data_IF_017371966090
#
_entry.id   IF_017371966090
#
_cell.length_a   1.000
_cell.length_b   1.000
_cell.length_c   1.000
_cell.angle_alpha   90.00
_cell.angle_beta   90.00
_cell.angle_gamma   90.00
#
_symmetry.space_group_name_H-M   'P 1'
#
loop_
_entity.id
_entity.type
_entity.pdbx_description
1 polymer ?
#
# COMPACT_ATOMS: atom_id res chain seq x y z
N UNK A 1 -14.99 -43.12 -9.55
CA UNK A 1 -14.81 -41.83 -9.65
C UNK A 1 -13.37 -41.82 -8.31
N UNK A 2 -12.42 -41.75 -8.78
CA UNK A 2 -11.05 -41.57 -7.90
C UNK A 2 -11.40 -40.48 -6.99
N UNK A 3 -11.39 -40.45 -6.03
CA UNK A 3 -11.07 -39.58 -4.68
C UNK A 3 -9.72 -39.52 -4.57
N UNK A 4 -9.02 -38.63 -5.26
CA UNK A 4 -7.31 -38.45 -4.48
C UNK A 4 -7.55 -38.06 -3.50
N UNK A 5 -6.65 -38.70 -2.68
CA UNK A 5 -6.29 -38.08 -1.13
C UNK A 5 -5.17 -36.82 -0.95
N UNK A 6 -5.72 -35.75 -0.29
CA UNK A 6 -4.22 -34.86 -0.10
C UNK A 6 -3.64 -35.15 0.93
N UNK A 7 -2.27 -35.18 0.82
CA UNK A 7 -1.54 -35.75 1.84
C UNK A 7 -1.75 -34.43 3.00
N UNK A 8 -1.92 -35.60 4.34
CA UNK A 8 -1.37 -34.58 5.34
C UNK A 8 -0.36 -33.52 5.39
N UNK A 9 -0.70 -32.35 6.23
CA UNK A 9 0.74 -31.19 5.42
C UNK A 9 0.96 -31.17 7.08
N UNK A 10 2.35 -31.88 7.95
CA UNK A 10 2.58 -31.55 8.96
C UNK A 10 2.84 -30.01 9.47
N UNK A 11 2.68 -29.69 10.70
CA UNK A 11 1.95 -28.72 11.62
C UNK A 11 3.44 -28.09 11.63
N UNK A 12 4.15 -27.26 10.96
CA UNK A 12 5.42 -26.66 11.47
C UNK A 12 4.87 -25.67 12.88
N UNK A 13 5.72 -25.86 13.71
CA UNK A 13 5.22 -25.00 15.32
C UNK A 13 5.84 -23.64 14.99
N UNK A 14 5.28 -22.48 14.99
CA UNK A 14 5.81 -21.40 15.00
C UNK A 14 6.01 -21.04 16.67
N UNK A 15 7.79 -21.01 16.75
CA UNK A 15 8.35 -20.49 18.10
C UNK A 15 7.49 -19.54 18.24
N UNK A 16 6.61 -19.17 19.43
CA UNK A 16 6.51 -18.34 20.48
C UNK A 16 5.10 -17.68 20.75
N UNK A 17 4.12 -18.89 19.82
CA UNK A 17 2.80 -17.99 20.25
C UNK A 17 2.34 -19.51 20.74
N UNK A 18 1.51 -18.44 22.49
CA UNK A 18 0.98 -19.84 23.53
C UNK A 18 -0.83 -19.54 22.58
N UNK A 19 -1.01 -20.79 22.78
CA UNK A 19 -2.99 -20.83 22.43
C UNK A 19 -3.62 -20.35 23.50
N UNK A 20 -3.68 -19.04 23.71
CA UNK A 20 -5.07 -18.78 24.75
C UNK A 20 -6.18 -18.74 24.16
N UNK A 21 -7.06 -19.07 24.48
CA UNK A 21 -8.53 -19.18 24.22
C UNK A 21 -9.21 -17.75 24.11
N UNK A 22 -10.17 -17.75 22.95
CA UNK A 22 -11.12 -16.89 22.47
C UNK A 22 -11.15 -15.28 22.99
N UNK A 23 -10.84 -14.40 22.73
CA UNK A 23 -11.42 -13.34 22.25
C UNK A 23 -12.67 -12.65 22.76
N UNK A 24 -13.14 -12.67 23.81
CA UNK A 24 -14.63 -12.51 23.86
C UNK A 24 -14.95 -10.57 23.12
N UNK A 25 -15.50 -10.57 22.23
CA UNK A 25 -16.38 -9.67 21.93
C UNK A 25 -17.43 -9.18 22.57
N UNK A 26 -17.42 -8.26 23.76
CA UNK A 26 -18.77 -8.07 24.68
C UNK A 26 -20.12 -7.24 24.51
N UNK A 27 -20.50 -8.29 23.21
CA UNK A 27 -21.56 -7.94 23.17
C UNK A 27 -22.77 -9.32 23.32
N UNK A 28 -24.09 -8.93 23.21
CA UNK A 28 -25.14 -9.82 22.92
C UNK A 28 -25.02 -10.18 21.57
N UNK A 29 -24.09 -11.21 21.28
CA UNK A 29 -24.45 -11.41 19.58
C UNK A 29 -24.69 -12.64 19.33
N UNK A 30 -26.43 -12.45 18.85
CA UNK A 30 -27.02 -13.60 18.19
C UNK A 30 -25.97 -14.67 17.69
N UNK A 31 -25.96 -16.36 18.48
CA UNK A 31 -25.36 -17.22 17.83
C UNK A 31 -25.12 -17.12 16.57
N UNK A 32 -24.38 -17.51 16.04
CA UNK A 32 -24.46 -17.57 14.21
C UNK A 32 -24.58 -18.63 13.42
N UNK A 33 -25.73 -18.31 12.65
CA UNK A 33 -26.15 -18.98 12.43
C UNK A 33 -25.59 -20.59 11.87
N UNK A 34 -24.59 -20.50 12.05
CA UNK A 34 -23.21 -21.87 11.99
C UNK A 34 -22.67 -22.08 13.25
N UNK A 35 -22.72 -22.90 14.23
CA UNK A 35 -21.60 -23.56 14.87
C UNK A 35 -20.10 -23.90 14.52
N UNK A 36 -18.96 -23.53 14.19
CA UNK A 36 -17.68 -24.21 14.24
C UNK A 36 -16.82 -23.87 15.37
N UNK A 37 -16.15 -25.09 15.53
CA UNK A 37 -15.00 -25.03 16.39
C UNK A 37 -13.63 -24.41 15.43
N UNK A 38 -13.55 -24.00 14.09
CA UNK A 38 -12.46 -24.19 13.81
C UNK A 38 -12.07 -22.43 13.86
N UNK A 39 -11.10 -21.79 14.66
CA UNK A 39 -10.21 -20.70 14.53
C UNK A 39 -9.91 -19.80 13.69
N UNK A 40 -9.81 -20.61 12.49
CA UNK A 40 -8.94 -20.01 11.04
C UNK A 40 -7.73 -20.70 11.16
N UNK A 41 -6.85 -20.51 10.38
CA UNK A 41 -5.17 -20.90 10.21
C UNK A 41 -4.77 -19.94 9.39
N UNK A 42 -3.49 -19.41 9.99
CA UNK A 42 -2.17 -18.84 8.79
C UNK A 42 -1.33 -19.76 8.17
N UNK A 43 -1.08 -19.10 7.27
CA UNK A 43 -0.23 -20.12 6.37
C UNK A 43 0.51 -19.06 5.39
N UNK A 44 1.80 -19.37 5.67
CA UNK A 44 3.22 -18.56 4.92
C UNK A 44 2.69 -18.97 2.97
N UNK A 45 2.40 -18.17 2.21
CA UNK A 45 2.28 -18.98 1.49
C UNK A 45 3.44 -18.22 0.16
N UNK A 46 3.65 -17.04 0.19
CA UNK A 46 5.00 -16.56 -0.08
C UNK A 46 6.20 -16.44 0.50
N UNK A 47 7.43 -16.68 0.43
CA UNK A 47 8.46 -15.86 1.50
C UNK A 47 9.30 -14.80 0.99
N UNK A 48 9.24 -14.28 -0.34
CA UNK A 48 9.64 -13.23 -0.91
C UNK A 48 8.87 -12.38 -2.05
N UNK A 49 7.66 -12.19 -1.69
CA UNK A 49 6.61 -11.38 -2.42
C UNK A 49 7.13 -9.95 -2.67
N UNK A 50 8.56 -9.35 -2.87
CA UNK A 50 9.44 -8.56 -3.21
C UNK A 50 9.13 -7.35 -2.98
N UNK A 51 7.54 -6.86 -3.10
CA UNK A 51 7.50 -5.57 -3.05
C UNK A 51 5.75 -5.54 -1.78
N UNK A 52 5.94 -4.25 -1.35
CA UNK A 52 5.02 -4.17 0.18
C UNK A 52 3.57 -3.97 -0.52
N UNK A 53 2.64 -4.57 0.20
CA UNK A 53 1.61 -4.28 0.10
C UNK A 53 0.73 -2.97 0.83
N UNK A 54 1.14 -2.12 0.06
CA UNK A 54 0.54 -0.90 -0.03
C UNK A 54 -0.85 -0.84 0.07
N UNK A 55 -1.29 -1.09 -1.46
CA UNK A 55 -2.50 -1.55 -1.90
C UNK A 55 -2.22 -3.33 -2.69
N UNK A 56 -3.48 -3.76 -2.65
CA UNK A 56 -3.88 -5.14 -2.77
C UNK A 56 -5.06 -5.76 -3.54
N UNK A 57 -4.77 -6.23 -4.95
CA UNK A 57 -6.26 -6.33 -5.55
C UNK A 57 -6.35 -7.91 -5.74
N UNK A 58 -7.57 -8.23 -5.45
CA UNK A 58 -7.48 -9.72 -6.51
C UNK A 58 -8.03 -9.58 -7.44
N UNK A 59 -7.63 -10.50 -8.47
CA UNK A 59 -7.74 -9.85 -9.88
C UNK A 59 -9.09 -11.05 -10.42
N UNK A 60 -9.83 -11.37 -11.50
CA UNK A 60 -10.62 -12.26 -12.08
C UNK A 60 -10.23 -13.18 -12.40
N UNK A 61 -8.80 -13.62 -12.58
CA UNK A 61 -8.31 -14.29 -13.67
C UNK A 61 -7.38 -14.94 -12.28
N UNK A 62 -8.14 -14.68 -10.95
CA UNK A 62 -7.38 -15.93 -9.91
C UNK A 62 -5.26 -15.24 -9.27
N UNK A 63 -5.07 -13.89 -10.00
CA UNK A 63 -4.18 -13.63 -9.38
C UNK A 63 -4.28 -12.35 -8.78
N UNK A 64 -3.50 -11.71 -8.00
CA UNK A 64 -2.79 -10.80 -6.88
C UNK A 64 -1.92 -9.68 -7.36
N UNK A 65 -2.69 -8.44 -7.24
CA UNK A 65 -1.33 -7.37 -8.04
C UNK A 65 -1.54 -6.38 -6.46
N UNK A 66 -0.74 -6.76 -6.78
CA UNK A 66 0.51 -5.55 -5.16
C UNK A 66 1.09 -4.89 -6.02
N UNK A 67 0.65 -3.37 -5.55
CA UNK A 67 1.92 -1.80 -5.43
C UNK A 67 2.18 -1.45 -4.56
N UNK A 68 3.39 -0.60 -4.43
CA UNK A 68 3.72 0.51 -3.53
C UNK A 68 4.35 1.64 -3.96
N UNK A 69 4.98 2.69 -3.14
CA UNK A 69 5.74 3.47 -3.04
C UNK A 69 6.77 3.72 -3.86
N UNK A 70 6.75 4.30 -5.17
CA UNK A 70 8.28 4.25 -5.70
C UNK A 70 9.23 5.16 -5.58
N UNK A 71 8.91 6.18 -4.57
CA UNK A 71 9.73 7.38 -3.23
C UNK A 71 10.80 6.41 -3.02
N UNK A 72 10.53 5.12 -2.67
CA UNK A 72 11.71 4.69 -2.29
C UNK A 72 12.64 3.89 -2.98
N UNK A 73 12.41 3.63 -4.18
CA UNK A 73 13.41 3.54 -5.46
C UNK A 73 13.99 2.34 -5.02
N UNK A 74 13.96 1.36 -4.32
CA UNK A 74 14.46 0.23 -3.68
C UNK A 74 13.74 -0.78 -3.04
N UNK A 75 12.67 -1.91 -3.83
CA UNK A 75 12.20 -3.12 -3.06
C UNK A 75 12.92 -4.30 -3.25
N UNK A 76 12.67 -5.69 -2.71
CA UNK A 76 13.21 -7.11 -2.75
C UNK A 76 12.98 -8.33 -4.13
N UNK A 77 12.18 -6.95 -5.19
CA UNK A 77 12.27 -7.57 -6.38
C UNK A 77 13.17 -6.60 -7.63
N UNK A 78 14.12 -6.88 -8.17
CA UNK A 78 15.03 -5.99 -8.81
C UNK A 78 13.95 -6.79 -10.03
N UNK A 79 14.28 -6.21 -11.64
CA UNK A 79 13.78 -6.45 -12.56
C UNK A 79 14.08 -7.06 -13.30
N UNK A 80 13.71 -8.13 -14.33
CA UNK A 80 14.77 -9.33 -15.13
C UNK A 80 15.73 -8.63 -15.61
N UNK A 81 16.72 -9.55 -16.33
CA UNK A 81 17.51 -8.93 -17.25
C UNK A 81 16.76 -8.90 -18.49
N UNK A 82 17.47 -7.55 -19.28
CA UNK A 82 16.69 -6.83 -20.40
C UNK A 82 15.43 -6.15 -20.18
N UNK A 83 15.00 -6.03 -18.80
CA UNK A 83 14.04 -4.87 -18.81
C UNK A 83 13.80 -3.86 -18.59
N UNK A 84 13.41 -2.69 -18.74
CA UNK A 84 14.63 -1.02 -18.84
C UNK A 84 14.16 -0.85 -17.48
N UNK A 85 15.23 -0.27 -16.86
CA UNK A 85 14.93 0.62 -15.46
C UNK A 85 14.18 2.00 -15.57
N UNK A 86 13.77 2.11 -14.82
CA UNK A 86 12.62 3.36 -14.72
C UNK A 86 13.46 4.65 -14.59
N UNK A 87 13.29 5.42 -15.49
CA UNK A 87 14.41 7.03 -15.11
C UNK A 87 13.83 8.18 -14.04
N UNK A 88 14.60 8.74 -13.00
CA UNK A 88 13.97 9.46 -12.83
C UNK A 88 14.80 10.70 -11.71
N UNK A 89 14.41 11.63 -12.02
CA UNK A 89 15.64 12.95 -11.29
C UNK A 89 15.53 12.67 -9.94
N UNK A 90 17.07 12.73 -9.38
CA UNK A 90 17.27 13.15 -7.98
C UNK A 90 17.53 14.57 -7.72
N UNK A 91 16.09 15.21 -7.52
CA UNK A 91 16.28 16.56 -6.69
C UNK A 91 17.39 17.15 -5.81
N UNK A 92 17.93 16.21 -5.14
CA UNK A 92 18.99 16.73 -4.17
C UNK A 92 19.95 16.45 -4.78
N UNK A 93 20.35 15.30 -6.10
CA UNK A 93 21.82 15.22 -6.35
C UNK A 93 21.94 16.12 -8.08
N UNK A 94 20.75 16.77 -8.14
CA UNK A 94 20.32 17.38 -9.63
C UNK A 94 20.89 16.50 -11.01
N UNK A 95 20.67 15.18 -10.79
CA UNK A 95 21.02 14.37 -11.93
C UNK A 95 20.17 13.10 -12.08
N UNK A 96 20.12 12.66 -13.11
CA UNK A 96 18.75 11.57 -13.83
C UNK A 96 20.21 10.34 -13.08
N UNK A 97 18.89 9.67 -12.78
CA UNK A 97 19.08 8.06 -12.15
C UNK A 97 18.18 7.48 -12.41
N UNK A 98 18.79 6.04 -12.34
CA UNK A 98 17.76 4.84 -13.07
C UNK A 98 17.35 3.92 -11.42
N UNK A 99 15.85 3.99 -11.83
CA UNK A 99 15.49 2.67 -10.92
C UNK A 99 14.87 1.46 -11.03
N UNK A 100 15.72 0.00 -11.02
CA UNK A 100 15.74 -1.08 -11.40
C UNK A 100 15.17 -1.96 -10.53
N UNK A 101 14.30 -1.35 -9.74
CA UNK A 101 13.39 -2.20 -8.75
C UNK A 101 12.14 -1.95 -8.87
N UNK A 102 11.19 -3.19 -8.98
CA UNK A 102 9.85 -2.94 -9.19
C UNK A 102 9.17 -2.88 -8.07
N UNK A 103 8.28 -1.91 -8.17
CA UNK A 103 7.55 -1.39 -6.68
C UNK A 103 5.78 -1.68 -6.95
N UNK A 104 5.72 -2.75 -8.15
CA UNK A 104 4.27 -3.36 -8.26
C UNK A 104 4.88 -4.51 -8.39
N UNK A 105 4.05 -5.67 -8.53
CA UNK A 105 4.17 -6.94 -9.04
C UNK A 105 2.51 -7.37 -9.07
N UNK A 106 2.69 -8.76 -9.93
CA UNK A 106 1.78 -9.91 -10.11
C UNK A 106 2.24 -10.58 -9.56
N UNK A 107 1.08 -11.82 -8.25
CA UNK A 107 1.61 -12.72 -7.61
C UNK A 107 0.16 -13.99 -8.02
N UNK A 108 0.95 -15.40 -9.05
CA UNK A 108 -0.14 -16.40 -8.92
C UNK A 108 -0.84 -16.76 -8.32
N UNK A 109 -1.79 -17.18 -7.94
CA UNK A 109 -2.19 -17.93 -6.78
C UNK A 109 -1.97 -19.41 -6.73
N UNK A 110 -1.57 -19.91 -8.25
CA UNK A 110 -1.93 -21.50 -8.10
C UNK A 110 -0.10 -21.98 -8.59
N UNK A 111 0.68 -21.24 -9.19
CA UNK A 111 1.68 -21.04 -9.16
C UNK A 111 2.89 -20.90 -8.27
N UNK A 112 2.43 -19.95 -7.10
CA UNK A 112 2.84 -19.14 -6.50
C UNK A 112 4.08 -18.21 -6.79
N UNK A 113 3.94 -17.87 -8.20
CA UNK A 113 5.00 -16.95 -9.17
C UNK A 113 4.65 -15.63 -8.61
N UNK A 114 5.85 -14.39 -8.37
CA UNK A 114 5.72 -13.10 -8.43
C UNK A 114 6.29 -12.55 -10.25
N UNK A 115 5.22 -11.94 -10.51
CA UNK A 115 6.13 -11.51 -11.80
C UNK A 115 6.31 -9.86 -11.47
N UNK A 116 7.28 -8.91 -11.55
CA UNK A 116 7.22 -7.87 -11.12
C UNK A 116 6.73 -7.05 -12.47
N UNK A 117 5.99 -5.99 -12.08
CA UNK A 117 5.71 -4.91 -13.22
C UNK A 117 6.06 -3.70 -13.06
N UNK A 118 5.67 -2.94 -14.11
CA UNK A 118 6.36 -1.32 -14.34
C UNK A 118 5.54 -0.61 -13.75
N UNK A 119 5.56 -0.06 -12.60
CA UNK A 119 4.90 1.37 -12.22
C UNK A 119 5.77 2.85 -12.40
N UNK A 120 5.33 3.57 -13.28
CA UNK A 120 6.28 4.50 -14.02
C UNK A 120 5.81 6.14 -13.04
N UNK A 121 4.42 6.30 -12.63
CA UNK A 121 4.47 7.58 -11.83
C UNK A 121 4.31 6.90 -10.56
N UNK A 122 4.23 7.27 -9.50
CA UNK A 122 4.01 7.23 -8.01
C UNK A 122 2.93 7.07 -7.84
N UNK A 123 2.42 5.38 -7.40
CA UNK A 123 0.72 5.20 -6.55
C UNK A 123 1.01 5.49 -5.24
N UNK A 124 1.94 5.98 -4.63
CA UNK A 124 1.44 6.03 -3.04
C UNK A 124 0.26 6.80 -2.56
N UNK A 125 -0.48 6.18 -1.95
CA UNK A 125 -1.59 6.60 -1.38
C UNK A 125 -2.64 7.02 -2.47
N UNK A 126 -2.71 6.28 -3.88
CA UNK A 126 -3.61 6.34 -4.39
C UNK A 126 -4.92 5.83 -3.85
N UNK A 127 -6.05 5.46 -4.52
CA UNK A 127 -6.93 4.79 -4.48
C UNK A 127 -7.70 3.87 -5.79
N UNK A 128 -8.37 2.98 -5.78
CA UNK A 128 -8.47 1.89 -6.99
C UNK A 128 -9.67 1.13 -6.74
N UNK A 129 -10.16 0.25 -7.64
CA UNK A 129 -10.81 -0.84 -7.68
C UNK A 129 -11.27 -1.72 -9.19
N UNK A 130 -12.04 -2.50 -9.24
CA UNK A 130 -12.14 -3.31 -10.07
C UNK A 130 -13.55 -2.58 -10.62
N UNK A 131 -13.42 -2.90 -11.94
CA UNK A 131 -14.50 -1.86 -13.38
C UNK A 131 -15.09 -3.36 -13.58
N UNK A 132 -16.89 -3.47 -13.83
CA UNK A 132 -17.58 -4.55 -14.48
C UNK A 132 -16.82 -5.44 -14.99
N UNK A 133 -16.01 -4.85 -16.03
CA UNK A 133 -15.03 -5.92 -16.60
C UNK A 133 -13.89 -6.72 -16.32
N UNK A 134 -13.74 -6.74 -15.10
CA UNK A 134 -12.26 -7.11 -14.62
C UNK A 134 -11.04 -5.90 -14.36
N UNK A 135 -11.46 -5.16 -15.14
CA UNK A 135 -9.77 -3.73 -15.31
C UNK A 135 -10.07 -3.15 -13.67
N UNK A 136 -8.50 -3.20 -13.41
CA UNK A 136 -8.04 -2.48 -12.47
C UNK A 136 -7.99 -1.21 -12.88
N UNK A 137 -8.28 -0.34 -11.88
CA UNK A 137 -8.11 1.52 -12.38
C UNK A 137 -8.29 1.78 -10.54
N UNK A 138 -6.95 2.56 -10.77
CA UNK A 138 -6.31 3.28 -9.41
C UNK A 138 -6.46 4.89 -10.21
N UNK A 139 -6.59 5.75 -9.57
CA UNK A 139 -6.68 7.11 -9.31
C UNK A 139 -6.08 7.52 -8.40
N UNK A 140 -4.79 8.81 -8.68
CA UNK A 140 -3.87 9.45 -7.83
C UNK A 140 -3.05 9.11 -7.56
N UNK A 141 -1.93 8.99 -6.19
CA UNK A 141 -1.04 9.13 -6.06
C UNK A 141 -0.29 10.63 -5.48
N UNK A 142 1.09 9.72 -5.35
CA UNK A 142 2.43 11.48 -4.90
C UNK A 142 2.85 11.92 -5.68
N UNK A 143 3.26 12.98 -5.74
CA UNK A 143 4.04 13.74 -6.81
C UNK A 143 3.02 13.91 -8.30
N UNK A 144 4.20 12.85 -9.14
CA UNK A 144 4.01 12.55 -10.65
C UNK A 144 2.77 12.26 -10.88
N UNK A 145 2.73 11.05 -9.79
CA UNK A 145 1.20 10.69 -9.76
C UNK A 145 -0.17 10.94 -9.34
N UNK A 146 0.34 12.25 -8.92
CA UNK A 146 -1.09 12.75 -8.02
C UNK A 146 -2.41 12.92 -9.23
N UNK A 147 -2.23 13.02 -10.50
CA UNK A 147 -3.13 13.41 -11.46
C UNK A 147 -3.42 12.16 -12.46
N UNK A 148 -2.72 10.86 -12.02
CA UNK A 148 -2.43 9.65 -13.20
C UNK A 148 -3.67 9.08 -12.80
N UNK A 149 -4.34 8.76 -13.97
CA UNK A 149 -5.19 7.48 -14.19
C UNK A 149 -4.41 5.92 -14.60
N UNK A 150 -4.28 5.20 -13.87
CA UNK A 150 -3.56 4.07 -14.03
C UNK A 150 -5.28 2.71 -14.34
N UNK A 151 -4.56 2.01 -15.56
CA UNK A 151 -5.40 0.70 -15.79
C UNK A 151 -4.87 -0.80 -15.45
N UNK A 152 -5.11 -1.90 -14.93
CA UNK A 152 -4.42 -2.99 -15.19
C UNK A 152 -4.97 -4.23 -15.74
N UNK A 153 -4.74 -4.85 -16.33
CA UNK A 153 -5.95 -5.98 -16.70
C UNK A 153 -7.07 -5.77 -17.62
N UNK A 154 -8.02 -6.48 -17.55
CA UNK A 154 -9.43 -5.67 -18.79
C UNK A 154 -9.18 -6.43 -19.77
N UNK A 155 -7.81 -6.99 -20.63
CA UNK A 155 -8.26 -7.23 -22.23
C UNK A 155 -7.87 -8.71 -21.99
N UNK A 156 -8.76 -9.05 -23.34
CA UNK A 156 -8.94 -10.72 -23.64
C UNK A 156 -7.66 -11.79 -23.60
N UNK A 157 -6.40 -10.82 -23.79
CA UNK A 157 -5.29 -11.67 -23.90
C UNK A 157 -3.75 -10.79 -22.65
N UNK A 158 -4.62 -10.45 -21.87
CA UNK A 158 -3.59 -9.89 -20.66
C UNK A 158 -2.89 -10.79 -20.17
N UNK A 159 -1.79 -11.70 -20.19
CA UNK A 159 -1.25 -12.87 -19.99
C UNK A 159 0.27 -12.02 -19.43
N UNK A 160 1.08 -11.21 -20.19
CA UNK A 160 2.43 -10.72 -19.83
C UNK A 160 1.65 -9.20 -19.75
N UNK A 161 0.71 -8.34 -19.65
CA UNK A 161 0.94 -7.22 -19.65
C UNK A 161 0.77 -6.11 -18.47
N UNK A 162 0.89 -5.18 -18.84
CA UNK A 162 1.60 -4.26 -17.60
C UNK A 162 0.97 -3.13 -17.39
N UNK A 163 0.78 -1.98 -16.76
CA UNK A 163 0.16 -0.90 -16.24
C UNK A 163 0.26 0.05 -17.71
N UNK A 164 -0.88 -0.03 -17.93
CA UNK A 164 -1.01 1.45 -18.62
C UNK A 164 -1.68 2.70 -17.83
N UNK A 165 -0.34 3.49 -17.86
CA UNK A 165 -0.71 5.13 -17.10
C UNK A 165 -0.71 5.85 -17.61
N UNK A 166 -1.77 6.81 -17.38
CA UNK A 166 -2.14 8.22 -18.17
C UNK A 166 -1.61 9.25 -16.98
N UNK A 167 -1.01 9.89 -17.02
CA UNK A 167 -0.04 11.42 -16.10
C UNK A 167 -1.43 12.06 -16.55
N UNK A 168 -2.04 13.24 -15.72
CA UNK A 168 -2.35 14.33 -15.66
C UNK A 168 -3.91 14.30 -16.69
N UNK A 169 -4.62 13.01 -16.17
CA UNK A 169 -6.00 12.46 -16.79
C UNK A 169 -6.90 13.29 -15.81
N UNK A 170 -6.47 12.95 -14.58
CA UNK A 170 -7.24 13.47 -13.22
C UNK A 170 -6.97 14.95 -13.24
N UNK A 171 -8.16 15.95 -13.03
CA UNK A 171 -8.51 17.31 -12.80
C UNK A 171 -7.55 17.91 -11.84
N UNK A 172 -7.39 17.34 -10.27
CA UNK A 172 -7.04 17.61 -8.80
C UNK A 172 -6.49 16.70 -8.74
N UNK A 173 -5.55 17.19 -7.85
CA UNK A 173 -4.33 15.55 -7.35
C UNK A 173 -5.66 14.61 -6.24
N UNK A 174 -5.15 13.37 -6.54
CA UNK A 174 -5.93 12.61 -5.92
C UNK A 174 -5.42 11.78 -4.92
N UNK A 175 -4.25 12.35 -4.10
CA UNK A 175 -3.17 11.40 -3.44
C UNK A 175 -4.09 11.23 -1.22
N UNK A 176 -4.44 10.04 -1.03
CA UNK A 176 -5.54 9.96 -0.13
C UNK A 176 -6.80 10.13 -0.55
N UNK A 177 -7.24 10.17 -1.60
CA UNK A 177 -9.16 10.14 -2.14
C UNK A 177 -9.47 9.11 -1.80
N UNK A 178 -10.96 8.96 -2.01
CA UNK A 178 -11.75 7.88 -2.09
C UNK A 178 -12.26 7.63 -3.58
N UNK A 179 -12.58 6.64 -3.54
CA UNK A 179 -13.29 5.75 -4.64
C UNK A 179 -14.15 4.93 -4.87
N UNK A 180 -15.18 5.51 -5.29
CA UNK A 180 -16.50 4.34 -5.19
C UNK A 180 -16.97 4.37 -6.63
N UNK A 181 -17.33 2.72 -6.59
CA UNK A 181 -18.25 2.46 -8.09
C UNK A 181 -19.58 2.85 -7.77
N UNK A 182 -20.12 3.40 -8.90
CA UNK A 182 -21.61 3.69 -9.40
C UNK A 182 -22.04 2.97 -9.61
N UNK A 183 -23.61 2.61 -9.72
CA UNK A 183 -24.20 1.69 -10.09
C UNK A 183 -24.52 1.29 -11.82
N UNK A 184 -24.14 2.18 -12.57
CA UNK A 184 -23.56 2.43 -13.71
C UNK A 184 -22.25 1.79 -14.25
N UNK A 185 -21.13 1.09 -13.09
CA UNK A 185 -19.73 0.70 -13.62
C UNK A 185 -18.56 1.93 -13.19
N UNK A 186 -18.99 2.85 -13.58
CA UNK A 186 -18.43 4.15 -13.60
C UNK A 186 -17.89 4.26 -11.73
N UNK A 187 -16.93 5.27 -12.02
CA UNK A 187 -16.05 5.66 -10.58
C UNK A 187 -16.16 6.82 -10.55
N UNK A 188 -16.63 7.68 -9.13
CA UNK A 188 -16.57 8.57 -8.57
C UNK A 188 -15.53 8.52 -8.23
N UNK A 189 -14.55 9.62 -7.88
CA UNK A 189 -13.15 10.00 -6.94
C UNK A 189 -13.71 11.17 -6.34
N UNK A 190 -13.61 11.48 -5.11
CA UNK A 190 -13.66 12.19 -3.68
C UNK A 190 -12.95 12.78 -3.24
N UNK A 191 -12.30 13.91 -3.10
CA UNK A 191 -11.66 14.16 -1.87
C UNK A 191 -10.05 14.12 -2.34
N UNK A 192 -9.17 13.80 -1.70
CA UNK A 192 -8.01 13.80 -2.10
C UNK A 192 -6.98 15.19 -1.18
N UNK A 193 -5.80 14.71 -0.38
CA UNK A 193 -5.23 15.75 0.44
C UNK A 193 -5.58 17.28 -0.41
N UNK A 194 -5.76 18.27 0.52
CA UNK A 194 -6.37 19.85 -0.26
C UNK A 194 -7.17 19.81 -1.72
N UNK A 195 -7.16 18.63 -1.89
CA UNK A 195 -8.51 18.70 -3.52
C UNK A 195 -10.09 18.62 -2.88
N UNK A 196 -10.87 19.52 -2.36
CA UNK A 196 -11.97 20.05 -2.09
C UNK A 196 -13.34 19.63 -3.14
N UNK A 197 -13.03 18.57 -3.96
CA UNK A 197 -13.46 18.53 -4.93
C UNK A 197 -14.11 16.97 -5.63
N UNK A 198 -14.72 16.91 -6.35
CA UNK A 198 -15.17 15.24 -6.71
C UNK A 198 -14.63 15.43 -8.29
N UNK A 199 -14.49 14.00 -9.20
CA UNK A 199 -14.47 13.83 -10.15
C UNK A 199 -14.95 12.79 -10.93
N UNK A 200 -15.32 11.99 -11.92
CA UNK A 200 -15.56 10.87 -12.36
C UNK A 200 -14.34 10.02 -12.76
N UNK A 201 -13.85 8.86 -12.47
CA UNK A 201 -12.77 8.21 -13.39
C UNK A 201 -12.85 8.54 -14.93
N UNK A 202 -11.70 8.94 -15.72
CA UNK A 202 -11.91 9.27 -16.86
C UNK A 202 -11.71 7.96 -17.73
N UNK A 203 -12.31 8.17 -18.58
CA UNK A 203 -12.31 6.66 -19.61
C UNK A 203 -11.12 6.66 -20.25
N UNK A 204 -10.33 5.75 -20.45
CA UNK A 204 -8.81 5.29 -20.58
C UNK A 204 -8.41 5.93 -21.67
N UNK A 205 -7.28 6.98 -21.52
CA UNK A 205 -6.91 7.86 -22.45
C UNK A 205 -7.73 9.20 -22.58
N UNK A 206 -8.29 9.17 -21.70
CA UNK A 206 -9.22 10.77 -22.00
C UNK A 206 -8.89 11.34 -21.20
N UNK A 207 -8.99 12.87 -20.76
CA UNK A 207 -8.98 13.78 -19.92
C UNK A 207 -10.19 13.71 -19.37
N UNK A 208 -10.63 14.30 -17.94
CA UNK A 208 -11.79 15.20 -17.25
C UNK A 208 -11.73 16.02 -17.48
N UNK A 209 -12.82 16.51 -18.27
CA UNK A 209 -13.34 17.68 -19.05
C UNK A 209 -13.42 18.65 -17.88
N UNK A 210 -14.24 18.02 -16.84
CA UNK A 210 -15.00 19.41 -15.87
C UNK A 210 -15.23 18.12 -14.35
N UNK A 211 -14.26 19.12 -13.05
CA UNK A 211 -14.27 18.30 -11.81
C UNK A 211 -15.85 19.30 -11.60
N UNK A 212 -16.74 17.93 -10.54
CA UNK A 212 -17.99 18.80 -10.15
C UNK A 212 -17.38 19.29 -8.94
N UNK A 213 -16.96 21.02 -8.98
CA UNK A 213 -16.70 21.75 -7.92
C UNK A 213 -17.79 22.12 -7.14
N UNK A 214 -17.62 21.55 -5.52
CA UNK A 214 -18.92 22.18 -4.59
C UNK A 214 -18.21 23.46 -4.30
N UNK A 215 -18.76 24.56 -5.38
CA UNK A 215 -18.72 26.16 -5.16
C UNK A 215 -19.40 26.69 -3.80
N UNK A 216 -19.13 26.26 -2.79
CA UNK A 216 -19.47 27.22 -1.27
C UNK A 216 -20.04 25.61 -0.45
N UNK A 217 -18.79 26.36 0.46
CA UNK A 217 -18.73 25.83 1.88
C UNK A 217 -18.14 24.68 2.13
N UNK A 218 -16.74 25.12 2.09
CA UNK A 218 -15.51 24.61 3.28
C UNK A 218 -14.54 25.50 3.66
N UNK A 219 -15.23 26.60 3.93
CA UNK A 219 -14.05 27.65 4.63
C UNK A 219 -14.10 26.72 6.45
N UNK A 220 -13.20 26.88 6.67
CA UNK A 220 -13.11 26.35 8.32
C UNK A 220 -14.05 26.97 9.16
N UNK A 221 -15.16 26.73 8.97
CA UNK A 221 -15.84 27.09 9.91
C UNK A 221 -17.37 26.23 10.22
N UNK A 222 -16.99 25.52 11.42
CA UNK A 222 -17.74 24.35 12.22
C UNK A 222 -18.61 23.34 11.43
N UNK A 223 -17.88 22.67 10.60
CA UNK A 223 -18.31 21.18 10.30
C UNK A 223 -19.22 20.73 11.22
N UNK A 224 -20.39 21.01 11.15
CA UNK A 224 -21.60 20.35 11.73
C UNK A 224 -21.31 18.72 11.52
N UNK A 225 -21.00 17.89 12.25
CA UNK A 225 -20.26 16.18 11.79
C UNK A 225 -21.51 15.92 10.81
N UNK A 226 -21.83 15.88 9.57
CA UNK A 226 -22.38 15.04 7.92
C UNK A 226 -21.14 14.00 7.85
N UNK A 227 -20.76 13.21 8.68
CA UNK A 227 -20.31 12.18 8.12
C UNK A 227 -20.55 11.08 6.89
N UNK A 228 -20.27 11.81 5.68
CA UNK A 228 -20.75 10.85 4.63
C UNK A 228 -19.87 9.32 4.70
N UNK A 229 -20.67 8.56 5.69
CA UNK A 229 -19.85 7.35 5.99
C UNK A 229 -20.27 6.57 4.62
N UNK A 230 -19.31 6.85 3.36
CA UNK A 230 -18.81 5.49 2.49
C UNK A 230 -18.00 4.76 3.29
N UNK A 231 -18.92 3.12 3.79
CA UNK A 231 -18.61 2.17 3.87
C UNK A 231 -17.25 1.64 3.53
N UNK A 232 -16.17 2.50 3.53
CA UNK A 232 -15.21 2.00 2.83
C UNK A 232 -14.63 0.60 3.88
N UNK A 233 -14.34 -0.62 3.52
CA UNK A 233 -14.03 -1.92 4.33
C UNK A 233 -12.49 -1.46 4.36
N UNK A 234 -12.31 -0.64 5.21
CA UNK A 234 -10.70 -0.30 6.09
C UNK A 234 -10.82 -1.57 6.91
N UNK A 235 -9.89 -2.06 6.49
CA UNK A 235 -9.36 -2.86 7.53
C UNK A 235 -8.90 -2.79 8.91
N UNK A 236 -9.58 -2.87 9.54
CA UNK A 236 -8.88 -2.06 11.24
C UNK A 236 -7.85 -2.90 12.28
N UNK A 237 -6.65 -2.86 11.36
CA UNK A 237 -5.38 -3.39 12.21
C UNK A 237 -5.46 -2.72 13.45
N UNK A 238 -6.10 -2.87 14.44
CA UNK A 238 -6.05 -2.05 15.60
C UNK A 238 -4.45 -2.33 16.16
N UNK A 239 -3.56 -2.04 15.89
CA UNK A 239 -1.61 -1.69 16.39
C UNK A 239 -2.09 -1.81 17.98
N UNK A 240 -1.65 -2.52 18.72
CA UNK A 240 -1.60 -3.15 20.36
C UNK A 240 0.13 -2.29 20.21
N UNK A 241 -0.20 -1.61 21.10
CA UNK A 241 1.19 -0.55 21.92
C UNK A 241 2.39 -1.76 21.87
N UNK A 242 3.54 -2.02 21.47
CA UNK A 242 4.59 -2.74 21.97
C UNK A 242 4.77 -2.46 23.19
N UNK A 243 4.89 -3.15 24.13
CA UNK A 243 5.73 -2.52 25.44
C UNK A 243 7.24 -1.92 25.17
N UNK A 244 7.52 -0.90 25.87
CA UNK A 244 8.93 -0.69 25.82
C UNK A 244 9.93 -1.72 26.09
N UNK A 245 11.10 -1.48 25.06
CA UNK A 245 12.28 -2.63 25.47
C UNK A 245 12.82 -2.37 26.94
N UNK A 246 13.25 -3.84 27.43
CA UNK A 246 13.53 -3.75 28.42
C UNK A 246 15.20 -2.96 28.11
N UNK A 247 16.29 -2.51 29.44
CA UNK A 247 17.52 -2.23 29.41
C UNK A 247 17.82 -3.35 29.30
N UNK A 248 19.12 -3.66 28.22
CA UNK A 248 19.97 -5.39 28.65
C UNK A 248 20.81 -5.04 29.29
N UNK A 249 20.93 -5.71 30.53
CA UNK A 249 21.60 -5.90 31.77
C UNK A 249 23.30 -6.29 30.29
N UNK A 250 24.43 -5.80 30.62
CA UNK A 250 25.70 -5.99 30.20
C UNK A 250 26.26 -7.31 30.81
N UNK A 251 26.28 -8.59 30.19
CA UNK A 251 26.92 -9.42 30.99
C UNK A 251 28.19 -9.63 29.86
N UNK A 252 29.34 -9.34 30.96
CA UNK A 252 30.52 -9.49 29.86
C UNK A 252 31.47 -10.96 30.15
N UNK A 253 31.63 -11.40 28.97
CA UNK A 253 32.19 -12.56 28.49
C UNK A 253 32.95 -12.05 27.08
N UNK A 254 34.38 -13.16 26.99
CA UNK A 254 35.43 -13.01 26.77
C UNK A 254 35.82 -12.42 25.00
N UNK A 255 36.68 -11.07 25.07
CA UNK A 255 37.39 -10.79 23.72
C UNK A 255 37.17 -11.87 22.55
N UNK A 256 36.93 -11.39 21.46
CA UNK A 256 37.27 -12.36 19.96
C UNK A 256 37.81 -10.76 19.18
N UNK A 257 38.60 -11.35 18.38
CA UNK A 257 39.46 -10.30 17.55
C UNK A 257 38.47 -9.64 16.67
N UNK A 258 38.86 -8.19 16.26
CA UNK A 258 38.08 -7.33 14.97
C UNK A 258 38.44 -7.60 13.91
N UNK A 259 37.96 -7.94 12.41
CA UNK A 259 38.34 -8.43 11.53
C UNK A 259 38.94 -6.31 11.04
N UNK A 260 39.59 -6.39 9.82
CA UNK A 260 40.46 -5.16 9.12
C UNK A 260 39.69 -4.26 8.67
N UNK A 261 39.67 -3.14 9.05
CA UNK A 261 38.71 -1.81 8.22
C UNK A 261 39.53 -1.91 6.89
N UNK A 262 38.49 -1.65 6.29
CA UNK A 262 38.52 -1.16 4.59
C UNK A 262 37.62 0.40 4.69
N UNK A 263 38.29 1.56 4.59
CA UNK A 263 37.91 2.68 4.16
C UNK A 263 38.37 4.10 5.13
N UNK A 264 39.34 5.09 4.22
CA UNK A 264 39.81 6.07 5.26
C UNK A 264 38.79 7.38 5.60
N UNK A 265 39.62 7.69 6.61
CA UNK A 265 38.46 8.74 7.59
C UNK A 265 38.38 10.30 6.93
N UNK A 266 37.29 10.59 7.37
CA UNK A 266 36.74 11.57 6.55
C UNK A 266 36.37 13.00 7.73
N UNK A 267 36.66 13.73 8.57
CA UNK A 267 36.73 14.42 9.42
C UNK A 267 35.93 15.28 9.44
N UNK A 268 34.84 15.29 10.21
CA UNK A 268 34.14 16.73 10.65
C UNK A 268 32.58 16.53 11.19
N UNK A 269 32.63 15.49 12.36
CA UNK A 269 31.27 15.90 13.31
C UNK A 269 31.14 15.89 14.39
N UNK A 270 30.97 16.99 14.81
CA UNK A 270 31.04 17.89 16.18
C UNK A 270 29.32 17.62 16.78
N UNK A 271 29.22 16.79 17.70
CA UNK A 271 27.64 16.56 18.41
C UNK A 271 26.78 18.33 18.93
N UNK A 272 26.14 18.51 18.08
CA UNK A 272 25.78 19.36 18.59
C UNK A 272 23.88 18.95 18.91
N UNK A 273 23.81 19.03 20.53
CA UNK A 273 22.78 18.40 21.07
C UNK A 273 21.32 19.49 20.93
N UNK A 274 20.47 19.93 20.30
CA UNK A 274 19.43 20.28 20.33
C UNK A 274 18.47 20.47 21.56
N UNK A 275 18.01 21.53 21.90
CA UNK A 275 17.45 21.54 23.44
C UNK A 275 16.12 21.50 23.23
N UNK A 276 15.63 20.65 24.17
CA UNK A 276 14.00 20.92 24.10
C UNK A 276 13.00 21.38 23.91
N UNK A 277 11.77 21.64 22.74
CA UNK A 277 10.96 22.13 22.80
C UNK A 277 9.59 23.02 23.78
N UNK A 278 9.92 23.54 24.91
CA UNK A 278 8.79 23.75 26.08
C UNK A 278 7.38 24.47 25.01
N UNK A 279 6.29 23.93 25.22
CA UNK A 279 4.98 24.41 24.71
C UNK A 279 4.26 25.68 25.68
N UNK A 280 4.73 26.57 24.70
CA UNK A 280 3.49 27.71 25.31
C UNK A 280 2.19 27.83 25.34
N UNK A 281 1.19 28.06 26.15
CA UNK A 281 0.00 28.16 26.29
C UNK A 281 -0.16 29.28 25.91
N UNK A 282 -1.02 30.07 25.20
CA UNK A 282 -0.95 31.68 25.07
C UNK A 282 -2.63 31.29 25.69
N UNK A 283 -2.93 32.21 26.47
CA UNK A 283 -4.36 32.59 26.79
C UNK A 283 -4.44 33.63 26.49
N UNK A 284 -6.24 33.33 26.34
CA UNK A 284 -6.82 34.48 25.46
C UNK A 284 -7.70 35.41 26.50
N UNK A 285 -7.20 36.70 26.20
CA UNK A 285 -7.93 37.58 27.21
C UNK A 285 -9.21 38.10 26.12
#
# INVERSE_FOLDING_TARGET
MFFTRFPEIQNIPIIGAELKAGVADGGNIAMPDFETKYLGKWELINKQSGVSAMQINLMPNNKIVVYDATVYRVSRLPYPKGMPCIQWHDDNLKLDQEDCFAHSMEYDIETNQVRPLTVKTDPWCSCGGLTPDGTLVVAGGFADGGKTSRYYGGQLDCQDCDWREYPDKLKEPRWYATQAILTNGEYIVIGGRRSFSYEFFPKEGNLVRNPYFSHSSMRPQTLKKTTFTLLSTSLHLRQQPFPPPQPYHQQSGPHLPRPPRWFPELPGFRHVLHPSYKTRRRQIK
#
